data_IF_404098787323
#
_entry.id   IF_404098787323
#
_cell.length_a   1.000
_cell.length_b   1.000
_cell.length_c   1.000
_cell.angle_alpha   90.00
_cell.angle_beta   90.00
_cell.angle_gamma   90.00
#
_symmetry.space_group_name_H-M   'P 1'
#
loop_
_entity.id
_entity.type
_entity.pdbx_description
1 polymer ?
#
# COMPACT_ATOMS: atom_id res chain seq x y z
N UNK A 1 4.04 36.40 -3.08
CA UNK A 1 3.20 37.65 -3.39
C UNK A 1 3.01 38.28 -3.07
N UNK A 2 2.90 40.01 -3.78
CA UNK A 2 2.26 41.26 -2.93
C UNK A 2 1.37 41.85 -3.99
N UNK A 3 -0.07 42.04 -2.99
CA UNK A 3 -1.04 43.01 -3.71
C UNK A 3 -0.73 43.84 -3.70
N UNK A 4 -1.22 45.31 -4.27
CA UNK A 4 -0.81 46.49 -4.48
C UNK A 4 -1.74 47.39 -4.81
N UNK A 5 -2.76 46.92 -5.07
CA UNK A 5 -4.27 47.36 -5.43
C UNK A 5 -5.70 47.33 -3.59
N UNK A 6 -7.05 47.73 -4.02
CA UNK A 6 -7.59 47.13 -3.59
C UNK A 6 -8.81 45.99 -4.33
N UNK A 7 -9.49 45.45 -3.37
CA UNK A 7 -10.28 44.11 -3.45
C UNK A 7 -9.59 43.14 -3.56
N UNK A 8 -10.00 41.81 -3.70
CA UNK A 8 -9.74 40.40 -3.41
C UNK A 8 -8.79 39.77 -4.73
N UNK A 9 -7.57 39.58 -4.13
CA UNK A 9 -7.08 38.31 -5.05
C UNK A 9 -6.98 36.96 -4.78
N UNK A 10 -6.58 35.93 -5.20
CA UNK A 10 -6.45 34.58 -5.03
C UNK A 10 -5.57 34.34 -5.71
N UNK A 11 -4.64 33.70 -4.89
CA UNK A 11 -3.15 33.11 -5.77
C UNK A 11 -2.94 31.42 -4.95
N UNK A 12 -2.48 30.82 -5.78
CA UNK A 12 -1.99 29.08 -5.07
C UNK A 12 -0.56 29.81 -5.87
N UNK A 13 0.32 28.83 -5.01
CA UNK A 13 1.32 28.19 -5.57
C UNK A 13 1.79 26.24 -4.87
N UNK A 14 2.38 25.77 -5.90
CA UNK A 14 2.45 24.28 -6.64
C UNK A 14 3.93 24.14 -6.32
N UNK A 15 4.15 23.21 -5.57
CA UNK A 15 5.61 22.94 -5.65
C UNK A 15 5.45 21.19 -5.61
N UNK A 16 6.23 20.67 -6.68
CA UNK A 16 6.23 18.73 -7.09
C UNK A 16 8.15 18.84 -6.90
N UNK A 17 8.31 17.51 -6.44
CA UNK A 17 9.10 17.35 -6.56
C UNK A 17 9.68 15.58 -6.51
N UNK A 18 10.73 14.92 -6.95
CA UNK A 18 11.25 13.48 -6.45
C UNK A 18 12.05 13.21 -5.51
N UNK A 19 11.54 12.49 -4.82
CA UNK A 19 12.04 11.97 -3.33
C UNK A 19 12.41 10.21 -3.56
N UNK A 20 13.65 10.21 -2.54
CA UNK A 20 14.15 8.30 -2.49
C UNK A 20 12.93 8.27 -1.96
N UNK A 21 12.60 6.70 -1.93
CA UNK A 21 11.39 5.92 -1.39
C UNK A 21 11.72 6.09 -0.43
N UNK A 22 13.28 5.65 -0.09
CA UNK A 22 13.07 5.13 1.69
C UNK A 22 13.54 6.22 2.30
N UNK A 23 13.15 7.16 2.09
CA UNK A 23 12.82 8.54 2.90
C UNK A 23 11.34 9.04 3.40
N UNK A 24 10.52 8.05 2.64
CA UNK A 24 8.83 8.57 2.39
C UNK A 24 8.78 8.03 4.18
N UNK A 25 8.05 8.78 4.95
CA UNK A 25 7.63 8.61 6.25
C UNK A 25 6.13 7.90 5.95
N UNK A 26 5.70 7.16 6.89
CA UNK A 26 4.10 6.64 6.95
C UNK A 26 3.37 8.26 6.86
N UNK A 27 2.15 8.39 6.45
CA UNK A 27 1.43 9.94 6.60
C UNK A 27 -0.04 9.15 7.41
N UNK A 28 0.10 10.02 8.55
CA UNK A 28 -1.15 9.69 9.66
C UNK A 28 -2.27 11.20 9.51
N UNK A 29 -1.97 11.78 8.98
CA UNK A 29 -2.40 13.13 9.38
C UNK A 29 -4.00 13.33 8.68
N UNK A 30 -4.14 12.11 7.80
CA UNK A 30 -6.52 11.92 7.99
C UNK A 30 -6.92 10.66 8.51
N UNK A 31 -8.27 10.76 8.54
CA UNK A 31 -8.62 9.62 8.86
C UNK A 31 -8.72 8.49 8.67
N UNK A 32 -7.79 8.49 7.13
CA UNK A 32 -7.10 6.73 6.80
C UNK A 32 -5.60 6.63 7.39
N UNK A 33 -5.49 5.45 8.00
CA UNK A 33 -4.48 4.99 8.41
C UNK A 33 -3.92 3.53 7.58
N UNK A 34 -2.49 3.63 6.98
CA UNK A 34 -1.64 2.01 6.55
C UNK A 34 -1.01 1.98 7.41
N UNK A 35 -0.76 0.95 7.29
CA UNK A 35 0.68 -0.13 7.89
C UNK A 35 0.70 -1.13 6.95
N UNK A 36 2.06 -1.10 6.67
CA UNK A 36 2.59 -2.43 5.78
C UNK A 36 3.79 -3.05 6.77
N UNK A 37 3.60 -4.41 6.06
CA UNK A 37 4.26 -5.44 7.05
C UNK A 37 4.46 -6.30 6.01
N UNK A 38 5.88 -7.14 6.45
CA UNK A 38 6.10 -8.28 5.34
C UNK A 38 6.53 -9.50 6.34
N UNK A 39 5.92 -10.76 5.53
CA UNK A 39 6.17 -11.70 6.42
C UNK A 39 6.56 -12.64 5.05
N UNK A 40 7.30 -13.98 5.58
CA UNK A 40 7.56 -14.77 5.27
C UNK A 40 6.47 -16.41 5.20
N UNK A 41 6.14 -16.86 3.98
CA UNK A 41 5.22 -18.00 4.30
C UNK A 41 6.38 -19.68 4.35
N UNK A 42 6.49 -19.73 5.94
CA UNK A 42 7.29 -21.02 6.47
C UNK A 42 6.73 -22.23 6.38
N UNK A 43 6.87 -23.60 5.87
CA UNK A 43 6.23 -24.46 6.12
C UNK A 43 6.42 -25.41 7.85
N UNK A 44 5.41 -24.92 8.36
CA UNK A 44 6.53 -26.32 9.83
C UNK A 44 5.45 -27.24 9.87
N UNK A 45 5.40 -27.92 10.94
CA UNK A 45 4.79 -29.26 11.17
C UNK A 45 3.42 -29.52 11.62
N UNK A 46 2.84 -28.05 11.87
CA UNK A 46 1.63 -27.84 12.08
C UNK A 46 0.66 -27.27 10.70
N UNK A 47 1.50 -26.52 9.80
CA UNK A 47 1.08 -26.40 8.95
C UNK A 47 1.89 -25.09 8.22
N UNK A 48 1.11 -24.29 6.96
CA UNK A 48 1.77 -23.03 6.64
C UNK A 48 1.54 -22.22 8.19
N UNK A 49 2.86 -21.10 7.91
CA UNK A 49 2.91 -20.10 8.98
C UNK A 49 3.32 -18.82 8.31
N UNK A 50 3.02 -17.65 8.99
CA UNK A 50 3.62 -16.36 8.91
C UNK A 50 4.84 -15.48 9.86
N UNK A 51 6.05 -15.62 8.99
CA UNK A 51 6.69 -14.90 10.09
C UNK A 51 7.33 -13.84 9.76
N UNK A 52 7.47 -12.93 10.64
CA UNK A 52 8.17 -11.33 9.86
C UNK A 52 9.45 -11.33 9.66
N UNK A 53 9.38 -10.59 8.46
CA UNK A 53 10.86 -10.60 7.44
C UNK A 53 11.74 -9.85 8.47
N UNK A 54 12.79 -10.65 9.04
CA UNK A 54 13.81 -10.17 10.05
C UNK A 54 15.73 -9.75 9.14
N UNK A 55 15.37 -10.50 8.20
CA UNK A 55 16.90 -9.98 7.44
C UNK A 55 16.69 -10.24 5.90
N UNK A 56 17.88 -10.70 5.74
CA UNK A 56 17.52 -11.23 4.15
C UNK A 56 16.99 -12.66 3.28
N UNK A 57 16.61 -12.21 2.85
CA UNK A 57 15.60 -13.59 1.86
C UNK A 57 16.54 -13.95 0.75
N UNK A 58 15.44 -14.92 0.39
CA UNK A 58 16.43 -16.09 -0.49
C UNK A 58 15.57 -16.05 -1.53
N UNK A 59 16.10 -16.30 -2.68
CA UNK A 59 14.95 -16.69 -4.36
C UNK A 59 14.16 -17.94 -4.02
N UNK A 60 13.27 -17.34 -4.38
CA UNK A 60 12.11 -18.41 -4.11
C UNK A 60 11.32 -18.66 -3.44
N UNK A 61 11.77 -17.63 -1.96
CA UNK A 61 10.97 -17.06 -0.80
C UNK A 61 9.19 -16.67 -0.96
N UNK A 62 8.44 -17.22 -0.61
CA UNK A 62 7.08 -16.94 -0.50
C UNK A 62 6.87 -15.83 0.31
N UNK A 63 6.60 -14.29 -0.22
CA UNK A 63 6.68 -13.18 0.38
C UNK A 63 5.18 -13.22 0.49
N UNK A 64 4.41 -12.60 1.66
CA UNK A 64 3.12 -12.07 1.77
C UNK A 64 3.24 -10.62 2.56
N UNK A 65 2.89 -9.95 1.62
CA UNK A 65 2.44 -8.38 1.93
C UNK A 65 1.62 -8.26 2.78
N UNK A 66 1.62 -7.69 4.15
CA UNK A 66 0.11 -7.25 4.83
C UNK A 66 -0.02 -5.64 5.00
N UNK A 67 -0.99 -5.45 4.63
CA UNK A 67 -1.19 -3.65 4.65
C UNK A 67 -2.69 -3.96 5.82
N UNK A 68 -2.48 -3.04 6.92
CA UNK A 68 -3.27 -2.92 7.95
C UNK A 68 -3.98 -1.64 7.61
N UNK A 69 -5.22 -1.71 7.29
CA UNK A 69 -5.84 -0.30 7.18
C UNK A 69 -6.98 0.31 8.42
N UNK A 70 -6.72 1.29 8.90
CA UNK A 70 -8.07 1.59 9.92
C UNK A 70 -8.03 3.00 9.74
N UNK A 71 -9.73 3.13 9.50
CA UNK A 71 -10.79 4.08 9.09
C UNK A 71 -11.66 4.53 10.66
N UNK A 72 -11.74 5.91 10.44
CA UNK A 72 -12.34 6.17 11.43
C UNK A 72 -14.09 6.08 11.50
N UNK A 73 -14.20 6.85 9.70
CA UNK A 73 -15.64 6.90 9.45
C UNK A 73 -15.79 5.94 8.24
N UNK A 74 -17.19 6.17 8.04
CA UNK A 74 -17.53 5.83 6.46
C UNK A 74 -16.90 6.46 5.27
N UNK A 75 -16.86 5.83 4.05
CA UNK A 75 -16.48 6.38 3.57
C UNK A 75 -16.12 5.65 1.99
N UNK A 76 -16.63 6.50 0.74
CA UNK A 76 -17.04 5.80 -0.71
C UNK A 76 -16.13 6.05 -1.32
N UNK A 77 -15.80 5.30 -2.57
CA UNK A 77 -14.95 5.08 -3.78
C UNK A 77 -13.80 5.29 -3.20
N UNK A 78 -13.50 4.39 -2.63
CA UNK A 78 -11.85 4.51 -2.23
C UNK A 78 -10.73 3.35 -3.15
N UNK A 79 -9.82 3.94 -3.22
CA UNK A 79 -8.28 2.91 -4.01
C UNK A 79 -7.44 2.69 -3.05
N UNK A 80 -7.52 1.29 -2.91
CA UNK A 80 -6.49 1.41 -2.31
C UNK A 80 -5.17 0.37 -3.36
N UNK A 81 -3.91 1.23 -3.26
CA UNK A 81 -2.63 0.39 -4.15
C UNK A 81 -1.83 0.57 -3.69
N UNK A 82 -0.71 -0.67 -3.36
CA UNK A 82 0.58 -1.52 -2.82
C UNK A 82 1.31 -1.56 -4.09
N UNK A 83 2.41 -0.68 -4.03
CA UNK A 83 3.48 -0.94 -4.66
C UNK A 83 4.33 -1.97 -4.44
N UNK A 84 5.11 -2.89 -5.78
CA UNK A 84 5.83 -3.68 -5.71
C UNK A 84 6.84 -3.62 -5.95
N UNK A 85 7.77 -4.03 -4.85
CA UNK A 85 9.38 -4.06 -5.20
C UNK A 85 10.46 -4.82 -5.97
N UNK A 86 10.33 -4.30 -7.06
CA UNK A 86 11.13 -5.13 -8.65
C UNK A 86 12.01 -6.27 -8.56
N UNK A 87 11.73 -6.77 -7.45
CA UNK A 87 12.63 -8.12 -6.76
C UNK A 87 11.48 -9.43 -6.99
N UNK A 88 10.69 -9.06 -6.90
CA UNK A 88 9.14 -10.27 -6.36
C UNK A 88 7.86 -9.79 -7.21
N UNK A 89 7.76 -10.57 -7.64
CA UNK A 89 6.54 -11.05 -8.64
C UNK A 89 5.06 -12.11 -7.86
N UNK A 90 3.79 -11.30 -8.50
CA UNK A 90 2.55 -11.66 -7.94
C UNK A 90 2.50 -13.11 -7.69
N UNK A 91 2.00 -14.03 -6.55
CA UNK A 91 1.63 -15.21 -7.09
C UNK A 91 0.63 -15.35 -8.08
N UNK A 92 -0.67 -14.56 -7.65
CA UNK A 92 -2.15 -14.24 -8.09
C UNK A 92 -2.08 -13.38 -8.91
N UNK A 93 -2.40 -13.33 -10.78
CA UNK A 93 -2.82 -12.47 -11.51
C UNK A 93 -4.49 -12.51 -12.22
N UNK A 94 -5.05 -12.81 -11.17
CA UNK A 94 -6.42 -12.92 -11.35
C UNK A 94 -7.18 -11.78 -11.34
N UNK A 95 -7.59 -11.03 -11.59
CA UNK A 95 -8.92 -9.75 -11.25
C UNK A 95 -10.12 -10.23 -11.23
N UNK A 96 -10.44 -10.14 -9.82
CA UNK A 96 -11.85 -10.44 -9.53
C UNK A 96 -12.74 -9.65 -8.40
N UNK A 97 -13.68 -9.51 -8.45
CA UNK A 97 -14.19 -9.30 -7.00
C UNK A 97 -14.26 -9.99 -5.74
N UNK A 98 -13.72 -9.71 -4.34
CA UNK A 98 -13.53 -10.17 -2.79
C UNK A 98 -14.36 -9.64 -1.88
N UNK A 99 -14.85 -10.69 -1.19
CA UNK A 99 -15.40 -10.16 -0.07
C UNK A 99 -14.68 -11.39 0.95
N UNK A 100 -14.11 -10.46 1.91
CA UNK A 100 -13.55 -10.55 3.24
C UNK A 100 -13.37 -9.76 4.11
N UNK A 101 -13.81 -10.56 5.01
CA UNK A 101 -13.84 -9.61 6.31
C UNK A 101 -14.87 -8.32 7.00
N UNK A 102 -15.88 -8.40 5.93
CA UNK A 102 -17.10 -7.49 5.53
C UNK A 102 -16.76 -6.66 4.86
N UNK A 103 -15.67 -6.84 4.33
CA UNK A 103 -15.52 -5.83 3.01
C UNK A 103 -15.39 -6.01 1.82
N UNK A 104 -15.91 -5.58 0.69
CA UNK A 104 -16.19 -5.49 -0.67
C UNK A 104 -15.49 -5.19 -1.32
N UNK A 105 -14.91 -5.71 -2.41
CA UNK A 105 -13.74 -4.49 -3.27
C UNK A 105 -13.75 -5.90 -4.66
N UNK A 106 -12.79 -4.46 -5.94
CA UNK A 106 -12.05 -5.45 -6.57
C UNK A 106 -10.91 -5.58 -6.38
N UNK A 107 -10.15 -6.86 -6.30
CA UNK A 107 -9.01 -7.14 -6.82
C UNK A 107 -8.14 -6.56 -8.25
N UNK A 108 -7.22 -6.06 -8.45
CA UNK A 108 -6.81 -5.70 -9.55
C UNK A 108 -5.29 -5.72 -9.74
N UNK A 109 -4.43 -6.73 -9.87
CA UNK A 109 -3.07 -7.50 -9.78
C UNK A 109 -2.65 -6.60 -11.15
N UNK A 110 -1.37 -5.76 -11.27
CA UNK A 110 -0.61 -5.68 -12.53
C UNK A 110 0.65 -5.65 -12.20
N UNK A 111 1.10 -5.54 -13.04
CA UNK A 111 2.91 -5.32 -13.02
C UNK A 111 3.85 -4.85 -11.48
N UNK A 112 3.57 -3.40 -11.31
CA UNK A 112 4.13 -2.84 -10.54
C UNK A 112 3.54 -2.99 -9.25
N UNK A 113 2.36 -3.14 -9.32
CA UNK A 113 1.05 -2.85 -7.93
C UNK A 113 0.10 -3.61 -7.87
N UNK A 114 -0.22 -4.04 -6.74
CA UNK A 114 -1.99 -4.72 -6.31
C UNK A 114 -2.95 -3.34 -5.77
N UNK A 115 -3.87 -2.94 -7.04
CA UNK A 115 -4.84 -2.10 -6.95
C UNK A 115 -6.15 -3.14 -6.21
N UNK A 116 -6.86 -2.12 -5.39
CA UNK A 116 -8.10 -2.90 -4.75
C UNK A 116 -8.77 -1.33 -4.42
N UNK A 117 -10.06 -1.94 -5.53
CA UNK A 117 -11.16 -0.39 -5.54
C UNK A 117 -12.24 -0.88 -4.66
N UNK A 118 -12.78 -0.04 -3.71
CA UNK A 118 -13.61 -0.01 -2.43
C UNK A 118 -14.87 0.43 -2.88
N UNK A 119 -16.38 0.14 -3.15
CA UNK A 119 -17.04 1.31 -3.91
C UNK A 119 -17.90 1.49 -2.06
N UNK A 120 -17.43 1.09 -1.04
CA UNK A 120 -17.78 1.66 0.17
C UNK A 120 -17.19 0.83 1.35
N UNK A 121 -16.73 1.63 2.28
CA UNK A 121 -15.54 1.63 3.13
C UNK A 121 -15.80 1.99 4.75
N UNK A 122 -16.86 1.11 5.50
CA UNK A 122 -17.17 1.27 6.10
C UNK A 122 -16.37 1.60 7.11
N UNK A 123 -16.58 2.58 8.40
CA UNK A 123 -15.70 2.92 9.79
C UNK A 123 -14.99 1.23 9.96
N UNK A 124 -13.84 0.85 9.76
CA UNK A 124 -13.24 0.21 11.25
C UNK A 124 -11.61 -0.39 10.63
N UNK A 125 -11.21 -1.50 10.76
CA UNK A 125 -10.00 -1.85 10.49
C UNK A 125 -9.84 -2.92 9.93
N UNK A 126 -9.17 -3.19 9.28
CA UNK A 126 -9.18 -4.08 7.68
C UNK A 126 -7.75 -4.85 7.16
N UNK A 127 -7.71 -5.83 6.78
CA UNK A 127 -6.64 -6.20 6.72
C UNK A 127 -6.21 -6.90 5.38
N UNK A 128 -5.49 -6.86 4.37
CA UNK A 128 -5.02 -7.42 3.34
C UNK A 128 -4.21 -8.05 2.97
N UNK A 129 -4.38 -9.28 2.51
CA UNK A 129 -2.90 -9.71 2.64
C UNK A 129 -2.63 -10.67 1.48
N UNK A 130 -1.68 -10.78 0.22
CA UNK A 130 -1.63 -11.32 -0.70
C UNK A 130 0.30 -11.99 -0.90
N UNK A 131 0.31 -12.88 -1.59
CA UNK A 131 1.55 -13.63 -1.82
C UNK A 131 2.21 -13.10 -2.99
N UNK A 132 3.35 -12.60 -2.95
CA UNK A 132 4.34 -12.83 -3.76
C UNK A 132 5.52 -13.51 -4.04
N UNK A 133 6.01 -13.59 -4.71
CA UNK A 133 7.34 -14.65 -4.79
C UNK A 133 8.61 -13.65 -5.08
N UNK A 134 9.90 -14.06 -4.50
CA UNK A 134 10.59 -13.33 -4.85
C UNK A 134 11.71 -13.87 -5.76
N UNK A 135 12.23 -13.34 -6.89
CA UNK A 135 12.56 -13.76 -7.86
C UNK A 135 14.30 -13.30 -8.10
N UNK A 136 14.85 -11.99 -8.19
CA UNK A 136 16.13 -11.44 -8.54
C UNK A 136 16.49 -11.17 -6.84
N UNK A 137 18.02 -11.35 -7.01
CA UNK A 137 19.02 -10.80 -6.33
C UNK A 137 19.47 -9.48 -6.24
N UNK A 138 19.21 -8.90 -4.73
CA UNK A 138 19.84 -7.30 -4.69
C UNK A 138 19.04 -6.80 -3.75
N UNK A 139 19.21 -5.75 -3.62
CA UNK A 139 18.47 -4.87 -2.86
C UNK A 139 17.36 -3.53 -3.18
N UNK A 140 16.59 -3.49 -3.02
CA UNK A 140 15.31 -3.04 -3.35
C UNK A 140 14.72 -2.01 -2.52
N UNK A 141 13.56 -1.35 -2.73
CA UNK A 141 12.57 -0.87 -2.01
C UNK A 141 11.25 -1.52 -1.90
N UNK A 142 10.06 -1.82 -1.39
CA UNK A 142 8.98 -2.38 -1.86
C UNK A 142 8.07 -1.33 -2.50
N UNK A 143 8.11 -0.07 -2.00
CA UNK A 143 7.54 1.15 -2.57
C UNK A 143 6.31 0.73 -1.44
N UNK A 144 5.55 1.83 -1.58
CA UNK A 144 4.38 2.48 -0.98
C UNK A 144 3.09 1.96 -0.73
N UNK A 145 2.45 1.34 0.15
CA UNK A 145 0.74 1.46 -0.05
C UNK A 145 0.10 2.98 0.22
N UNK A 146 -0.60 3.19 -0.86
CA UNK A 146 -1.18 4.58 -1.10
C UNK A 146 -2.67 4.39 -0.84
N UNK A 147 -3.72 5.10 -0.49
CA UNK A 147 -5.01 4.98 -0.08
C UNK A 147 -5.56 6.61 -0.66
N UNK A 148 -6.32 6.57 -1.27
CA UNK A 148 -7.40 7.88 -1.79
C UNK A 148 -9.00 7.58 -1.63
N UNK A 149 -9.97 8.75 -1.41
CA UNK A 149 -11.05 8.69 -2.02
C UNK A 149 -10.81 9.41 -3.29
N UNK A 150 -11.35 8.65 -4.28
CA UNK A 150 -11.31 8.81 -5.67
C UNK A 150 -12.11 10.10 -6.06
N UNK A 151 -13.30 10.82 -5.27
CA UNK A 151 -13.96 12.51 -5.29
C UNK A 151 -13.61 13.05 -4.04
N UNK A 152 -12.58 12.65 -3.03
CA UNK A 152 -12.84 13.56 -1.95
C UNK A 152 -11.00 13.33 -1.98
N UNK A 153 -10.20 14.01 -2.65
CA UNK A 153 -8.14 13.28 -2.54
C UNK A 153 -7.94 14.15 -1.39
N UNK A 154 -8.35 14.77 -0.62
CA UNK A 154 -8.16 15.33 0.96
C UNK A 154 -8.02 13.84 1.56
N UNK A 155 -8.74 13.00 1.33
CA UNK A 155 -8.69 11.74 2.53
C UNK A 155 -7.98 10.89 1.45
N UNK A 156 -6.75 11.17 1.84
CA UNK A 156 -5.59 10.10 1.53
C UNK A 156 -4.56 9.69 2.54
N UNK A 157 -4.02 8.35 2.38
CA UNK A 157 -2.95 8.28 3.55
C UNK A 157 -1.94 7.28 2.53
N UNK A 158 -0.73 7.71 3.18
CA UNK A 158 0.23 6.31 2.71
C UNK A 158 1.03 5.67 3.59
N UNK A 159 1.53 4.38 3.52
CA UNK A 159 2.74 4.18 4.46
C UNK A 159 4.08 4.51 3.76
N UNK A 160 5.04 3.58 4.73
CA UNK A 160 6.12 3.56 4.74
C UNK A 160 6.85 2.94 3.54
N UNK A 161 7.85 3.02 2.84
CA UNK A 161 8.29 2.01 2.16
C UNK A 161 9.34 0.76 2.65
N UNK A 162 9.18 -0.40 2.64
CA UNK A 162 10.19 -1.38 3.55
C UNK A 162 11.48 -1.65 2.64
N UNK A 163 12.50 -1.93 3.03
CA UNK A 163 14.03 -2.59 2.13
C UNK A 163 14.04 -3.62 2.41
N UNK A 164 14.05 -4.72 1.09
CA UNK A 164 14.24 -5.87 0.97
C UNK A 164 15.68 -6.39 0.67
N UNK A 165 16.35 -7.27 1.05
CA UNK A 165 17.93 -7.47 0.79
C UNK A 165 17.18 -9.26 0.28
N UNK A 166 18.02 -9.46 -1.18
CA UNK A 166 17.61 -10.81 -1.29
C UNK A 166 19.10 -11.62 -2.00
N UNK A 167 19.17 -12.61 -1.50
CA UNK A 167 20.49 -13.15 -1.92
C UNK A 167 20.76 -14.51 -2.68
#
# INVERSE_FOLDING_TARGET
VKKADEGIAWGSVHWQYLEDMSRVTPYEGTPLKLKKTLFTKVSTKKGPALEPVKGALQVGDELVVRIELRVDRDMEYVHLKDQRGSGTEPVNVVSQYKYQDGLAYYESTRDTASHFFIDYLPKGTYVFEYSTRVQLRGEYQTGIADIQCMYAPEFDSHSESLALVVK
#
